data_IF_461999118934
#
_entry.id   IF_461999118934
#
_cell.length_a   1.000
_cell.length_b   1.000
_cell.length_c   1.000
_cell.angle_alpha   90.00
_cell.angle_beta   90.00
_cell.angle_gamma   90.00
#
_symmetry.space_group_name_H-M   'P 1'
#
loop_
_entity.id
_entity.type
_entity.pdbx_description
1 polymer ?
#
# COMPACT_ATOMS: atom_id res chain seq x y z
N UNK A 1 23.52 -4.52 -25.97
CA UNK A 1 22.60 -5.77 -25.23
C UNK A 1 21.65 -5.24 -24.17
N UNK A 2 20.76 -5.92 -24.48
CA UNK A 2 19.37 -4.55 -23.58
C UNK A 2 19.56 -5.37 -22.25
N UNK A 3 20.44 -4.61 -20.76
CA UNK A 3 20.49 -5.35 -19.47
C UNK A 3 18.54 -5.23 -19.06
N UNK A 4 18.11 -6.06 -18.73
CA UNK A 4 16.55 -6.19 -17.54
C UNK A 4 16.97 -6.11 -16.08
N UNK A 5 16.35 -5.51 -15.58
CA UNK A 5 16.34 -5.03 -14.12
C UNK A 5 15.28 -5.46 -13.39
N UNK A 6 15.25 -6.35 -12.94
CA UNK A 6 13.98 -7.31 -11.63
C UNK A 6 13.48 -5.95 -11.09
N UNK A 7 12.01 -5.76 -10.97
CA UNK A 7 11.30 -4.84 -10.01
C UNK A 7 11.49 -5.08 -8.82
N UNK A 8 11.56 -6.20 -8.02
CA UNK A 8 11.46 -6.77 -6.94
C UNK A 8 12.42 -6.61 -6.26
N UNK A 9 13.81 -7.33 -6.85
CA UNK A 9 14.93 -7.54 -6.12
C UNK A 9 16.19 -6.67 -6.79
N UNK A 10 15.76 -5.63 -7.77
CA UNK A 10 16.86 -5.10 -8.33
C UNK A 10 18.05 -5.60 -9.37
N UNK A 11 18.21 -6.78 -8.94
CA UNK A 11 19.27 -7.55 -9.85
C UNK A 11 19.27 -7.40 -11.22
N UNK A 12 20.22 -7.30 -11.91
CA UNK A 12 20.26 -7.69 -13.56
C UNK A 12 20.48 -9.09 -14.03
N UNK A 13 18.94 -9.08 -14.87
CA UNK A 13 18.68 -10.55 -15.45
C UNK A 13 19.91 -10.79 -16.47
N UNK A 14 20.34 -11.81 -16.71
CA UNK A 14 21.82 -12.37 -17.90
C UNK A 14 21.01 -12.78 -18.62
N UNK A 15 21.34 -12.37 -20.02
CA UNK A 15 20.84 -12.84 -21.46
C UNK A 15 20.13 -14.39 -21.56
N UNK A 16 20.40 -15.47 -20.55
CA UNK A 16 19.68 -16.44 -20.82
C UNK A 16 18.82 -17.09 -19.90
N UNK A 17 18.56 -15.84 -18.90
CA UNK A 17 17.68 -16.24 -17.40
C UNK A 17 16.09 -15.70 -17.46
N UNK A 18 15.76 -17.12 -17.07
CA UNK A 18 14.13 -16.66 -17.40
C UNK A 18 13.69 -15.42 -16.39
N UNK A 19 12.63 -14.73 -17.44
CA UNK A 19 12.04 -13.25 -16.58
C UNK A 19 10.30 -13.41 -17.25
N UNK A 20 9.51 -12.63 -16.43
CA UNK A 20 8.42 -12.78 -16.42
C UNK A 20 7.74 -11.13 -16.92
N UNK A 21 8.01 -10.44 -18.02
CA UNK A 21 7.95 -9.34 -18.35
C UNK A 21 6.08 -8.93 -18.40
N UNK A 22 5.62 -7.52 -17.19
CA UNK A 22 4.79 -7.08 -17.28
C UNK A 22 4.22 -5.56 -18.32
N UNK A 23 3.31 -5.52 -19.00
CA UNK A 23 3.15 -3.88 -19.33
C UNK A 23 2.42 -3.11 -18.74
N UNK A 24 2.91 -1.99 -18.44
CA UNK A 24 1.83 -1.53 -17.17
C UNK A 24 1.44 0.38 -18.52
N UNK A 25 0.38 0.53 -18.81
CA UNK A 25 0.22 1.63 -20.03
C UNK A 25 1.36 1.44 -21.04
N UNK A 26 2.63 2.30 -21.15
CA UNK A 26 3.74 2.58 -21.88
C UNK A 26 5.01 1.91 -21.38
N UNK A 27 4.82 1.58 -19.67
CA UNK A 27 6.38 1.23 -19.58
C UNK A 27 5.97 -0.51 -19.56
N UNK A 28 7.35 -1.16 -19.15
CA UNK A 28 6.92 -2.76 -19.51
C UNK A 28 8.43 -2.91 -17.97
N UNK A 29 7.54 -3.54 -17.30
CA UNK A 29 8.64 -4.38 -15.67
C UNK A 29 9.06 -5.54 -16.06
N UNK A 30 9.75 -6.03 -15.47
CA UNK A 30 10.15 -7.65 -15.21
C UNK A 30 10.57 -8.07 -14.06
N UNK A 31 10.34 -9.13 -13.73
CA UNK A 31 10.08 -9.80 -12.73
C UNK A 31 11.22 -11.23 -12.92
N UNK A 32 12.53 -11.14 -11.98
CA UNK A 32 13.02 -12.99 -12.35
C UNK A 32 12.23 -14.22 -11.99
N UNK A 33 12.23 -15.10 -12.48
CA UNK A 33 11.63 -16.46 -11.49
C UNK A 33 11.70 -16.20 -10.38
N UNK A 34 12.26 -16.04 -10.16
CA UNK A 34 11.93 -16.51 -8.12
C UNK A 34 11.73 -15.07 -7.38
N UNK A 35 11.26 -14.56 -7.86
CA UNK A 35 10.57 -12.96 -7.68
C UNK A 35 9.24 -13.34 -7.66
N UNK A 36 8.95 -13.78 -9.25
CA UNK A 36 7.56 -14.24 -9.80
C UNK A 36 6.84 -15.10 -9.10
N UNK A 37 7.60 -16.12 -8.62
CA UNK A 37 7.64 -17.24 -7.87
C UNK A 37 6.69 -16.77 -6.08
N UNK A 38 7.98 -15.63 -5.65
CA UNK A 38 7.16 -15.60 -4.15
C UNK A 38 5.81 -14.44 -4.32
N UNK A 39 5.99 -13.72 -5.14
CA UNK A 39 4.68 -13.19 -5.58
C UNK A 39 4.64 -12.72 -7.14
N UNK A 40 3.61 -13.30 -7.41
CA UNK A 40 3.33 -13.57 -8.86
C UNK A 40 2.27 -11.76 -9.15
N UNK A 41 2.10 -11.24 -8.57
CA UNK A 41 1.14 -9.86 -8.55
C UNK A 41 3.05 -8.27 -8.61
N UNK A 42 2.15 -7.62 -9.68
CA UNK A 42 3.43 -7.06 -9.40
C UNK A 42 3.12 -5.81 -8.79
N UNK A 43 3.30 -5.76 -7.42
CA UNK A 43 2.66 -4.28 -6.42
C UNK A 43 3.85 -3.27 -6.58
N UNK A 44 3.26 -1.94 -5.93
CA UNK A 44 3.78 -0.81 -5.94
C UNK A 44 4.33 -0.25 -7.11
N UNK A 45 3.46 0.35 -8.07
CA UNK A 45 3.40 1.21 -9.40
C UNK A 45 3.46 2.77 -8.61
N UNK A 46 2.75 3.05 -7.89
CA UNK A 46 2.35 4.72 -7.51
C UNK A 46 1.83 4.54 -5.84
N UNK A 47 1.87 5.11 -5.22
CA UNK A 47 1.22 5.80 -3.88
C UNK A 47 -0.08 5.59 -4.11
N UNK A 48 -1.13 5.23 -3.41
CA UNK A 48 -2.60 5.14 -3.85
C UNK A 48 -3.09 6.15 -3.10
N UNK A 49 -3.57 7.31 -3.18
CA UNK A 49 -3.95 8.12 -2.34
C UNK A 49 -5.57 7.41 -1.98
N UNK A 50 -5.24 6.91 -0.80
CA UNK A 50 -6.70 6.41 -0.07
C UNK A 50 -7.86 7.03 0.19
N UNK A 51 -8.97 7.49 -0.53
CA UNK A 51 -10.27 8.37 0.17
C UNK A 51 -11.27 7.58 1.17
N UNK A 52 -11.84 7.39 2.49
CA UNK A 52 -12.52 7.31 2.62
C UNK A 52 -13.80 8.73 3.04
N UNK A 53 -15.14 8.25 3.39
CA UNK A 53 -15.96 9.14 4.27
C UNK A 53 -16.24 8.88 5.91
N UNK A 54 -15.64 9.90 6.55
CA UNK A 54 -16.11 9.37 8.01
C UNK A 54 -16.74 10.38 8.52
N UNK A 55 -17.43 11.48 7.91
CA UNK A 55 -18.67 12.11 8.83
C UNK A 55 -19.34 12.91 7.21
N UNK A 56 -19.46 12.77 6.28
CA UNK A 56 -20.29 13.37 5.28
C UNK A 56 -19.44 13.87 4.10
N UNK A 57 -18.74 13.71 4.15
CA UNK A 57 -17.64 14.40 3.04
C UNK A 57 -16.47 13.33 3.12
N UNK A 58 -15.57 13.17 1.27
CA UNK A 58 -14.90 11.73 1.42
C UNK A 58 -13.11 13.20 1.74
N UNK A 59 -12.40 12.25 2.60
CA UNK A 59 -10.62 13.16 3.03
C UNK A 59 -9.94 11.89 2.59
N UNK A 60 -8.77 11.97 2.61
CA UNK A 60 -7.52 11.08 2.27
C UNK A 60 -7.23 10.41 3.88
N UNK A 61 -7.27 8.75 3.13
CA UNK A 61 -6.77 8.50 4.51
C UNK A 61 -5.47 8.72 5.31
N UNK A 62 -4.33 9.26 4.47
CA UNK A 62 -3.18 9.23 5.11
C UNK A 62 -3.15 10.46 5.57
N UNK A 63 -4.31 11.42 5.35
CA UNK A 63 -4.09 12.72 6.47
C UNK A 63 -5.19 12.50 7.87
N UNK A 64 -5.21 11.06 8.20
CA UNK A 64 -5.85 10.99 9.69
C UNK A 64 -5.16 11.42 10.45
N UNK A 65 -5.21 12.75 10.96
CA UNK A 65 -4.24 13.65 11.84
C UNK A 65 -3.86 12.95 12.76
N UNK A 66 -2.97 13.36 13.46
CA UNK A 66 -2.36 12.47 15.10
C UNK A 66 -3.20 13.56 16.14
N UNK A 67 -4.05 14.71 15.45
CA UNK A 67 -4.78 15.15 16.74
C UNK A 67 -5.88 15.04 16.98
N UNK A 68 -6.54 13.75 16.03
CA UNK A 68 -8.05 13.29 16.41
C UNK A 68 -7.31 12.09 16.95
N UNK A 69 -6.48 11.23 17.09
CA UNK A 69 -5.74 10.18 18.26
C UNK A 69 -6.05 10.85 19.58
N UNK A 70 -5.14 12.17 19.85
CA UNK A 70 -5.03 12.88 21.00
C UNK A 70 -6.96 12.95 21.27
N UNK A 71 -7.48 13.96 20.71
CA UNK A 71 -8.85 13.83 20.52
C UNK A 71 -9.82 12.57 21.39
N UNK A 72 -9.22 11.71 20.73
CA UNK A 72 -9.95 10.54 21.30
C UNK A 72 -9.23 9.87 22.61
N UNK A 73 -7.87 10.31 23.05
CA UNK A 73 -7.81 9.88 23.84
C UNK A 73 -8.20 10.57 25.32
N UNK A 74 -8.53 11.88 24.85
CA UNK A 74 -8.99 12.85 26.22
C UNK A 74 -10.44 12.57 26.08
N UNK A 75 -11.39 11.62 25.47
CA UNK A 75 -12.60 11.02 25.66
C UNK A 75 -12.65 10.51 26.96
N UNK A 76 -14.14 11.23 27.48
CA UNK A 76 -14.30 10.23 29.15
C UNK A 76 -15.84 9.84 28.72
N UNK A 77 -15.67 8.52 29.09
CA UNK A 77 -16.92 8.07 29.16
C UNK A 77 -17.86 8.21 30.08
N UNK A 78 -19.07 8.55 30.04
CA UNK A 78 -20.58 8.72 31.11
C UNK A 78 -20.33 7.60 31.53
N UNK A 79 -19.94 7.32 32.66
CA UNK A 79 -21.02 6.21 33.27
C UNK A 79 -21.89 6.68 34.19
N UNK A 80 -23.34 6.14 33.63
CA UNK A 80 -24.34 6.00 33.96
C UNK A 80 -24.44 5.55 35.43
N UNK A 81 -24.41 6.16 36.78
CA UNK A 81 -24.65 6.02 38.02
C UNK A 81 -26.09 4.73 37.94
N UNK A 82 -25.23 3.49 38.19
CA UNK A 82 -26.42 2.50 38.44
C UNK A 82 -26.88 2.62 39.74
N UNK A 83 -27.63 3.79 40.23
CA UNK A 83 -27.86 4.04 41.36
C UNK A 83 -29.79 4.71 41.22
N UNK A 84 -30.56 4.21 40.99
CA UNK A 84 -32.03 3.58 40.95
C UNK A 84 -31.73 3.04 42.44
N UNK A 85 -31.91 3.86 43.41
CA UNK A 85 -32.62 3.03 44.68
C UNK A 85 -34.14 3.39 44.60
#
# INVERSE_FOLDING_TARGET
MKKYTCHDCGRTLQHDEEYMPYKVDSETYVKCKSCHQKNPVLKSFRKTEIYSRVVGYIRPVEQWNEGKQEEYKDRKEYVADSGCH
#
